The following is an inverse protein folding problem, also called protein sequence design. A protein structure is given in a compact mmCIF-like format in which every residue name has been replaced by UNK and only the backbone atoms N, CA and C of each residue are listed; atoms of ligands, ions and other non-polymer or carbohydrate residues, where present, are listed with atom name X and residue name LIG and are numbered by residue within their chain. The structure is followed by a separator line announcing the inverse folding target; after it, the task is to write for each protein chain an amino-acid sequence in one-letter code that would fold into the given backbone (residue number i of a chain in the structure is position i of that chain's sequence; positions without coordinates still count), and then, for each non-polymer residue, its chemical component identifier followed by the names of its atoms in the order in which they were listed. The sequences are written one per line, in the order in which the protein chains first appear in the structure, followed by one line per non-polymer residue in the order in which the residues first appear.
data_IF_244939631736
#
_entry.id   IF_244939631736
#
_cell.length_a   1.000
_cell.length_b   1.000
_cell.length_c   1.000
_cell.angle_alpha   90.00
_cell.angle_beta   90.00
_cell.angle_gamma   90.00
#
_symmetry.space_group_name_H-M   'P 1'
#
loop_
_entity.id
_entity.type
_entity.pdbx_description
1 polymer ?
#
# COMPACT_ATOMS: atom_id res chain seq x y z
N UNK A 1 5.82 -10.85 6.00
CA UNK A 1 5.85 -9.92 7.77
C UNK A 1 5.77 -8.34 7.14
N UNK A 2 4.60 -8.01 8.26
CA UNK A 2 4.95 -6.39 7.93
C UNK A 2 6.09 -5.68 9.42
N UNK A 3 6.47 -4.94 8.53
CA UNK A 3 7.37 -3.88 9.65
C UNK A 3 6.52 -2.58 10.01
N UNK A 4 5.86 -2.38 11.30
CA UNK A 4 5.75 -0.87 11.48
C UNK A 4 6.76 -0.61 12.36
N UNK A 5 6.92 1.13 12.12
CA UNK A 5 8.11 1.79 12.76
C UNK A 5 7.18 3.39 12.86
N UNK A 6 7.32 4.01 13.92
CA UNK A 6 6.75 5.36 14.48
C UNK A 6 7.96 6.06 14.38
N UNK A 7 7.67 7.33 13.74
CA UNK A 7 8.55 8.43 14.07
C UNK A 7 7.71 9.71 13.69
N UNK A 8 8.45 10.54 14.45
CA UNK A 8 7.59 11.95 14.60
C UNK A 8 8.22 12.92 13.54
N UNK A 9 7.48 14.21 12.97
CA UNK A 9 7.42 15.49 12.35
C UNK A 9 8.97 15.89 13.02
N UNK A 10 9.89 16.00 12.36
CA UNK A 10 11.10 17.37 12.80
C UNK A 10 10.73 18.61 12.59
N UNK A 11 11.09 19.59 13.48
CA UNK A 11 10.69 21.36 13.26
C UNK A 11 10.92 21.52 11.45
N UNK A 12 11.86 21.09 10.81
CA UNK A 12 11.89 21.45 9.52
C UNK A 12 10.67 20.50 8.63
N UNK A 13 9.84 19.79 9.11
CA UNK A 13 9.21 19.26 8.21
C UNK A 13 9.40 18.15 7.75
N UNK A 14 10.41 17.80 8.13
CA UNK A 14 11.07 16.07 7.68
C UNK A 14 10.19 15.04 8.38
N UNK A 15 10.01 13.68 8.09
CA UNK A 15 10.49 12.28 8.72
C UNK A 15 11.05 11.39 8.47
N UNK A 16 11.40 10.99 9.15
CA UNK A 16 12.88 10.09 8.82
C UNK A 16 12.27 8.24 8.98
N UNK A 17 12.71 7.70 8.11
CA UNK A 17 12.58 5.98 8.15
C UNK A 17 13.56 5.52 9.33
N UNK A 18 12.80 4.91 10.07
CA UNK A 18 13.30 4.24 10.91
C UNK A 18 14.45 3.01 10.68
N UNK A 19 15.95 2.84 11.49
CA UNK A 19 17.01 2.33 11.27
C UNK A 19 16.54 1.14 10.90
N UNK A 20 15.94 0.25 11.47
CA UNK A 20 15.36 -1.00 10.99
C UNK A 20 15.01 -0.86 9.72
N UNK A 21 14.09 -0.08 9.14
CA UNK A 21 13.35 0.03 8.00
C UNK A 21 14.14 0.20 6.77
N UNK A 22 15.49 1.15 6.84
CA UNK A 22 16.47 1.30 5.83
C UNK A 22 16.91 0.31 5.27
N UNK A 23 16.89 -1.16 5.28
CA UNK A 23 17.46 -2.06 4.81
C UNK A 23 17.16 -2.12 3.15
N UNK A 24 17.99 -2.43 2.20
CA UNK A 24 17.48 -2.01 1.01
C UNK A 24 17.42 -0.25 0.64
N UNK A 25 17.31 0.68 1.31
CA UNK A 25 17.89 1.89 1.09
C UNK A 25 19.37 2.20 0.82
N UNK A 26 19.94 3.05 0.38
CA UNK A 26 21.36 3.32 0.02
C UNK A 26 20.94 5.03 -0.02
N UNK A 27 22.01 5.38 0.49
CA UNK A 27 22.61 6.99 0.71
C UNK A 27 22.37 7.53 -0.86
N UNK A 28 21.39 8.56 -0.94
CA UNK A 28 21.29 9.49 -2.29
C UNK A 28 20.58 8.26 -3.42
N UNK A 29 19.62 7.09 -2.89
CA UNK A 29 18.29 6.97 -3.55
C UNK A 29 17.53 7.87 -3.20
N UNK A 30 16.77 7.87 -5.10
CA UNK A 30 15.86 8.49 -4.86
C UNK A 30 14.04 7.90 -4.97
N UNK A 31 13.74 8.69 -4.50
CA UNK A 31 12.44 8.41 -3.97
C UNK A 31 11.36 8.74 -4.32
N UNK A 32 10.31 8.06 -4.66
CA UNK A 32 9.09 8.67 -5.21
C UNK A 32 7.99 8.91 -3.89
N UNK A 33 7.47 9.79 -3.82
CA UNK A 33 6.43 10.28 -2.51
C UNK A 33 4.81 10.50 -3.18
N UNK A 34 4.10 9.51 -2.77
CA UNK A 34 2.85 9.65 -3.70
C UNK A 34 1.88 9.76 -2.34
N UNK A 35 1.00 11.02 -2.38
CA UNK A 35 -0.09 11.42 -1.26
C UNK A 35 -1.48 10.96 -2.26
N UNK A 36 -2.10 10.47 -1.24
CA UNK A 36 -3.59 9.82 -1.39
C UNK A 36 -4.10 9.96 -0.08
N UNK A 37 -5.20 11.40 -0.22
CA UNK A 37 -5.60 11.75 0.81
C UNK A 37 -5.04 11.88 2.33
N UNK A 38 -4.94 11.35 3.27
CA UNK A 38 -4.16 11.32 4.37
C UNK A 38 -3.01 10.47 4.53
N UNK A 39 -2.65 9.50 3.24
CA UNK A 39 -1.68 8.49 3.38
C UNK A 39 -0.43 9.03 2.41
N UNK A 40 -0.15 8.47 2.87
CA UNK A 40 1.48 8.86 1.66
C UNK A 40 2.11 7.25 1.85
N UNK A 41 2.98 7.23 0.20
CA UNK A 41 3.48 5.89 -0.02
C UNK A 41 4.55 6.11 -0.80
N UNK A 42 5.58 5.62 0.09
CA UNK A 42 7.01 6.03 -0.13
C UNK A 42 7.68 5.13 -1.28
N UNK A 43 7.88 5.24 -2.67
CA UNK A 43 8.81 4.09 -3.72
C UNK A 43 9.87 4.17 -3.80
N UNK A 44 11.24 3.41 -4.08
CA UNK A 44 11.92 3.32 -4.63
C UNK A 44 12.29 3.85 -5.81
N UNK A 45 12.91 5.22 -6.40
CA UNK A 45 12.43 5.74 -8.31
C UNK A 45 13.11 4.76 -9.14
N UNK A 46 13.90 4.01 -8.76
CA UNK A 46 14.42 2.75 -9.56
C UNK A 46 13.55 1.55 -9.71
N UNK A 47 12.64 1.01 -9.06
CA UNK A 47 11.27 0.32 -9.05
C UNK A 47 10.14 1.25 -9.68
N UNK A 48 10.14 2.79 -9.88
CA UNK A 48 9.31 3.11 -10.57
C UNK A 48 8.24 3.07 -12.19
N UNK A 49 9.86 2.49 -13.14
CA UNK A 49 9.73 2.83 -14.35
C UNK A 49 8.86 2.05 -15.08
N UNK A 50 8.52 0.79 -14.91
CA UNK A 50 7.79 -0.09 -15.38
C UNK A 50 6.03 -0.15 -15.15
N UNK A 51 6.18 0.08 -13.76
CA UNK A 51 4.46 -0.67 -13.07
C UNK A 51 4.03 0.60 -12.77
N UNK A 52 3.91 2.07 -12.69
CA UNK A 52 3.62 2.88 -11.72
C UNK A 52 1.86 3.09 -11.70
N UNK A 53 1.01 2.90 -13.33
CA UNK A 53 0.20 2.78 -12.98
C UNK A 53 -0.84 1.93 -12.18
N UNK A 54 0.42 0.65 -12.61
CA UNK A 54 -0.98 -0.87 -11.95
C UNK A 54 -0.44 -0.56 -10.30
N UNK A 55 0.24 0.06 -9.85
CA UNK A 55 0.59 0.32 -8.50
C UNK A 55 -0.42 1.11 -7.96
N UNK A 56 -0.56 2.74 -8.56
CA UNK A 56 -1.38 3.30 -8.27
C UNK A 56 -2.87 2.64 -7.96
N UNK A 57 -3.43 1.54 -9.01
CA UNK A 57 -4.10 1.09 -9.27
C UNK A 57 -4.64 0.28 -7.82
N UNK A 58 -2.92 -0.31 -7.46
CA UNK A 58 -3.00 -1.77 -6.52
C UNK A 58 -3.66 -0.70 -5.25
N UNK A 59 -2.86 0.27 -4.78
CA UNK A 59 -2.76 0.99 -3.79
C UNK A 59 -4.88 1.32 -3.54
N UNK A 60 -4.92 2.01 -4.94
CA UNK A 60 -6.85 2.25 -4.45
C UNK A 60 -7.51 1.18 -4.45
N UNK A 61 -7.35 -0.03 -4.66
CA UNK A 61 -8.17 -1.14 -4.99
C UNK A 61 -7.92 -1.72 -3.24
N UNK A 62 -6.94 -1.97 -2.79
CA UNK A 62 -6.38 -2.09 -1.35
C UNK A 62 -6.85 -1.41 -0.59
N UNK A 63 -7.14 0.19 -0.46
CA UNK A 63 -7.62 1.15 0.55
C UNK A 63 -9.57 0.90 0.08
N UNK A 64 -9.55 0.53 -1.06
CA UNK A 64 -11.75 0.39 -1.12
C UNK A 64 -11.98 -0.81 -0.62
N UNK A 65 -10.99 -2.33 -0.89
CA UNK A 65 -11.20 -3.78 -0.17
C UNK A 65 -11.22 -3.15 1.78
N UNK A 66 -10.37 -2.50 2.26
CA UNK A 66 -9.89 -2.37 3.74
C UNK A 66 -11.59 -1.45 4.22
N UNK A 67 -11.70 -0.35 3.46
CA UNK A 67 -13.19 0.23 3.96
C UNK A 67 -14.17 -1.10 3.53
N UNK A 68 -14.06 -1.45 2.70
CA UNK A 68 -15.14 -2.58 2.68
C UNK A 68 -15.29 -3.61 4.08
N UNK A 69 -14.49 -4.12 4.23
CA UNK A 69 -14.06 -4.68 5.29
C UNK A 69 -14.65 -3.82 6.57
N UNK A 70 -13.97 -2.75 7.07
CA UNK A 70 -14.50 -1.74 7.70
C UNK A 70 -15.24 -1.52 8.65
N UNK A 71 -16.17 -1.52 7.03
CA UNK A 71 -17.23 -1.21 6.97
C UNK A 71 -18.36 -2.53 7.61
N UNK A 72 -17.58 -3.32 7.52
CA UNK A 72 -18.98 -4.90 7.63
C UNK A 72 -19.05 -5.28 6.25
N UNK A 73 -18.42 -4.88 5.49
CA UNK A 73 -19.10 -5.24 4.25
C UNK A 73 -17.87 -6.34 3.83
N UNK A 74 -17.98 -7.45 4.25
CA UNK A 74 -17.18 -8.79 4.01
C UNK A 74 -18.84 -9.79 3.82
N UNK A 75 -19.60 -9.75 3.10
CA UNK A 75 -20.30 -10.91 2.25
C UNK A 75 -19.32 -11.88 1.62
N UNK A 76 -18.86 -12.80 2.36
CA UNK A 76 -18.63 -13.93 2.33
C UNK A 76 -19.45 -14.64 1.83
N UNK A 77 -19.71 -14.65 0.35
CA UNK A 77 -20.66 -16.06 -0.31
C UNK A 77 -19.91 -17.24 0.88
N UNK A 78 -21.20 -18.00 0.41
CA UNK A 78 -20.75 -18.92 1.08
C UNK A 78 -19.97 -19.98 -0.15
N UNK A 79 -19.23 -21.11 -0.24
CA UNK A 79 -18.52 -21.90 -0.83
C UNK A 79 -18.92 -22.45 -2.05
N UNK A 80 -20.53 -22.54 -1.60
CA UNK A 80 -21.40 -23.28 -2.57
C UNK A 80 -21.55 -21.97 -3.77
N UNK A 81 -22.36 -21.25 -3.18
CA UNK A 81 -22.38 -19.81 -4.05
C UNK A 81 -21.00 -19.58 -4.88
N UNK A 82 -19.82 -19.27 -4.45
CA UNK A 82 -18.42 -19.32 -5.04
C UNK A 82 -18.58 -20.79 -6.17
N UNK A 83 -18.52 -21.80 -5.95
CA UNK A 83 -18.70 -23.28 -7.02
C UNK A 83 -19.62 -22.76 -8.28
N UNK A 84 -21.05 -21.78 -7.93
CA UNK A 84 -21.82 -21.73 -9.09
C UNK A 84 -21.35 -20.90 -9.56
N UNK A 85 -20.56 -19.96 -9.50
CA UNK A 85 -20.14 -18.56 -10.16
C UNK A 85 -19.19 -19.26 -10.89
N UNK A 86 -18.03 -19.98 -10.41
CA UNK A 86 -17.12 -20.57 -10.97
C UNK A 86 -17.53 -21.68 -12.44
N UNK A 87 -18.92 -21.99 -12.77
CA UNK A 87 -19.22 -22.99 -13.19
C UNK A 87 -19.80 -21.97 -14.89
N UNK A 88 -19.77 -20.31 -14.51
CA UNK A 88 -20.22 -19.29 -15.28
C UNK A 88 -19.40 -19.21 -16.45
N UNK A 89 -18.13 -19.17 -16.31
CA UNK A 89 -16.88 -18.83 -16.84
C UNK A 89 -16.68 -20.29 -17.76
#
# INVERSE_FOLDING_TARGET
MIDIGVSRMSSKGQIVIPSEMRAGFKEGDKLVVIRSGNKFVLKSATAFDENLEKDLRFAERAEEALKRCEKGGVNGISGEEFLEELKKW
#
